data_IF_205927402287
#
_entry.id   IF_205927402287
#
_cell.length_a   1.000
_cell.length_b   1.000
_cell.length_c   1.000
_cell.angle_alpha   90.00
_cell.angle_beta   90.00
_cell.angle_gamma   90.00
#
_symmetry.space_group_name_H-M   'P 1'
#
loop_
_entity.id
_entity.type
_entity.pdbx_description
1 polymer ?
#
# COMPACT_ATOMS: atom_id res chain seq x y z
N UNK A 1 -21.13 -17.58 18.42
CA UNK A 1 -21.67 -16.20 17.64
C UNK A 1 -20.49 -15.23 17.20
N UNK A 2 -19.73 -14.83 16.64
CA UNK A 2 -18.74 -14.11 16.65
C UNK A 2 -19.49 -12.93 15.88
N UNK A 3 -19.86 -11.69 17.08
CA UNK A 3 -20.45 -10.18 16.28
C UNK A 3 -19.41 -9.93 15.29
N UNK A 4 -19.96 -10.06 13.82
CA UNK A 4 -19.04 -9.50 12.89
C UNK A 4 -19.40 -8.18 13.18
N UNK A 5 -17.98 -7.40 12.85
CA UNK A 5 -18.02 -6.04 13.30
C UNK A 5 -17.84 -5.32 12.39
N UNK A 6 -19.16 -3.64 12.56
CA UNK A 6 -19.13 -3.17 11.58
C UNK A 6 -18.25 -2.37 10.90
N UNK A 7 -17.38 -2.81 10.52
CA UNK A 7 -15.53 -2.04 9.80
C UNK A 7 -15.68 -3.47 8.92
N UNK A 8 -16.03 -4.49 8.63
CA UNK A 8 -15.73 -5.33 7.75
C UNK A 8 -16.71 -4.67 5.97
N UNK A 9 -17.07 -3.60 5.86
CA UNK A 9 -17.54 -3.15 4.98
C UNK A 9 -16.96 -2.09 4.17
N UNK A 10 -15.28 -2.31 3.50
CA UNK A 10 -14.51 -1.71 2.86
C UNK A 10 -15.28 -2.35 1.16
N UNK A 11 -15.99 -1.86 0.34
CA UNK A 11 -16.24 -1.86 -0.77
C UNK A 11 -15.22 -1.37 -1.61
N UNK A 12 -13.93 -2.19 -2.22
CA UNK A 12 -13.54 -2.12 -3.69
C UNK A 12 -13.81 -3.17 -4.15
N UNK A 13 -14.34 -3.25 -5.27
CA UNK A 13 -14.50 -4.43 -6.07
C UNK A 13 -13.72 -5.79 -6.43
N UNK A 14 -12.31 -4.84 -6.15
CA UNK A 14 -11.13 -6.15 -6.40
C UNK A 14 -10.76 -6.23 -4.68
N UNK A 15 -11.63 -6.09 -3.99
CA UNK A 15 -11.06 -5.99 -2.48
C UNK A 15 -11.85 -7.53 -1.87
N UNK A 16 -13.18 -7.86 -2.87
CA UNK A 16 -14.48 -8.34 -2.44
C UNK A 16 -13.46 -9.97 -2.96
N UNK A 17 -12.80 -10.34 -3.94
CA UNK A 17 -11.65 -11.64 -4.04
C UNK A 17 -10.93 -11.51 -2.71
N UNK A 18 -10.50 -10.57 -2.44
CA UNK A 18 -9.30 -10.81 -0.97
C UNK A 18 -10.38 -11.17 -0.23
N UNK A 19 -11.32 -10.61 0.31
CA UNK A 19 -11.99 -10.70 1.32
C UNK A 19 -12.69 -12.40 1.61
N UNK A 20 -13.39 -12.36 0.55
CA UNK A 20 -13.66 -14.01 0.16
C UNK A 20 -12.70 -15.04 -0.22
N UNK A 21 -11.40 -14.92 0.39
CA UNK A 21 -10.56 -15.56 0.60
C UNK A 21 -9.58 -16.17 -0.98
N UNK A 22 -10.48 -15.70 -2.26
CA UNK A 22 -10.05 -15.86 -3.50
C UNK A 22 -8.83 -15.52 -3.73
N UNK A 23 -7.54 -15.75 -4.08
CA UNK A 23 -6.61 -15.26 -4.45
C UNK A 23 -5.59 -14.54 -3.84
N UNK A 24 -5.81 -15.05 -2.17
CA UNK A 24 -5.01 -13.77 -1.07
C UNK A 24 -3.69 -14.80 -1.27
N UNK A 25 -2.58 -13.65 -0.95
CA UNK A 25 -1.38 -14.58 -1.09
C UNK A 25 -1.26 -15.21 0.11
N UNK A 26 -0.60 -16.44 -0.06
CA UNK A 26 -0.74 -17.35 1.35
C UNK A 26 0.69 -16.70 1.35
N UNK A 27 1.20 -15.96 2.51
CA UNK A 27 3.21 -15.79 2.52
C UNK A 27 3.40 -16.21 3.80
N UNK A 28 4.25 -16.77 3.92
CA UNK A 28 5.36 -17.31 4.67
C UNK A 28 6.49 -17.52 4.47
N UNK A 29 7.18 -17.03 3.07
CA UNK A 29 8.56 -18.28 2.58
C UNK A 29 8.38 -17.16 1.60
N UNK A 30 10.01 -16.70 1.50
CA UNK A 30 10.42 -15.95 0.52
C UNK A 30 10.42 -16.13 -0.96
N UNK A 31 9.83 -15.73 -2.23
CA UNK A 31 10.02 -16.23 -3.42
C UNK A 31 8.68 -15.88 -4.37
N UNK A 32 8.94 -17.00 -5.35
CA UNK A 32 7.45 -16.50 -6.32
C UNK A 32 5.95 -16.08 -5.93
N UNK A 33 6.04 -16.64 -4.48
CA UNK A 33 4.81 -16.93 -3.98
C UNK A 33 4.38 -15.36 -2.94
N UNK A 34 5.54 -14.82 -2.55
CA UNK A 34 5.36 -13.88 -1.97
C UNK A 34 5.50 -12.18 -3.05
N UNK A 35 3.93 -11.39 -3.30
CA UNK A 35 3.95 -11.03 -4.12
C UNK A 35 4.64 -9.57 -3.52
N UNK A 36 5.64 -9.67 -2.44
CA UNK A 36 6.43 -8.61 -2.45
C UNK A 36 7.63 -8.99 -2.87
N UNK A 37 8.22 -10.03 -2.98
CA UNK A 37 9.43 -10.38 -3.34
C UNK A 37 9.41 -10.79 -4.81
N UNK A 38 7.96 -10.55 -5.69
CA UNK A 38 8.20 -10.19 -7.07
C UNK A 38 8.43 -9.24 -7.79
N UNK A 39 9.47 -8.84 -8.19
CA UNK A 39 10.04 -7.32 -8.81
C UNK A 39 10.40 -7.69 -9.74
N UNK A 40 9.68 -8.89 -10.96
CA UNK A 40 10.34 -8.67 -12.04
C UNK A 40 9.37 -8.06 -13.41
N UNK A 41 9.59 -7.86 -14.68
CA UNK A 41 9.08 -7.17 -15.29
C UNK A 41 7.31 -7.65 -15.58
N UNK A 42 6.76 -8.49 -15.04
CA UNK A 42 5.45 -8.71 -14.91
C UNK A 42 5.04 -7.67 -13.94
N UNK A 43 5.52 -7.15 -12.89
CA UNK A 43 4.71 -6.38 -11.59
C UNK A 43 4.77 -4.64 -11.85
N UNK A 44 5.28 -4.56 -13.22
CA UNK A 44 5.98 -3.35 -13.45
C UNK A 44 5.02 -2.23 -13.60
N UNK A 45 3.97 -2.62 -14.06
CA UNK A 45 2.57 -1.66 -14.11
C UNK A 45 2.20 -0.82 -12.52
N UNK A 46 2.22 -1.47 -11.77
CA UNK A 46 2.29 -0.88 -10.24
C UNK A 46 3.69 -0.18 -9.51
N UNK A 47 4.42 -0.06 -9.62
CA UNK A 47 5.84 0.43 -9.50
C UNK A 47 5.97 1.86 -9.56
N UNK A 48 5.98 2.65 -8.55
CA UNK A 48 6.22 3.89 -8.53
C UNK A 48 7.49 4.23 -8.71
N UNK A 49 8.21 4.04 -7.82
CA UNK A 49 9.78 4.16 -7.79
C UNK A 49 10.68 2.71 -7.35
N UNK A 50 12.05 2.72 -7.97
CA UNK A 50 12.84 1.53 -7.20
C UNK A 50 14.50 2.43 -6.72
N UNK A 51 14.79 2.25 -5.28
CA UNK A 51 15.52 2.60 -4.62
C UNK A 51 16.76 0.97 -4.47
N UNK A 52 17.74 1.25 -3.70
CA UNK A 52 18.87 0.28 -3.88
C UNK A 52 18.68 -0.77 -2.94
N UNK A 53 17.44 -0.68 -2.07
CA UNK A 53 17.06 -1.69 -0.50
C UNK A 53 15.83 -1.47 -0.33
N UNK A 54 14.91 -0.51 -1.46
CA UNK A 54 13.33 -0.49 -1.10
C UNK A 54 12.99 -0.16 -2.38
N UNK A 55 11.50 -0.60 -2.46
CA UNK A 55 10.63 -0.11 -3.80
C UNK A 55 9.20 0.67 -3.59
N UNK A 56 8.74 1.60 -4.03
CA UNK A 56 7.39 1.99 -4.16
C UNK A 56 6.45 1.22 -5.07
N UNK A 57 5.65 0.99 -4.50
CA UNK A 57 4.31 -0.09 -5.75
C UNK A 57 2.65 1.05 -4.95
N UNK A 58 1.73 0.60 -5.79
CA UNK A 58 0.56 1.00 -5.72
C UNK A 58 0.18 -0.12 -4.96
N UNK A 59 -0.51 0.15 -3.80
CA UNK A 59 -1.63 -0.85 -3.12
C UNK A 59 -2.62 -1.33 -4.38
N UNK A 60 -2.61 -2.63 -4.67
CA UNK A 60 -3.38 -3.35 -5.63
C UNK A 60 -4.81 -3.22 -4.99
N UNK A 61 -5.13 -3.04 -3.39
CA UNK A 61 -6.12 -3.25 -2.70
C UNK A 61 -6.15 -2.04 -1.70
N UNK A 62 -6.45 -1.12 -2.17
CA UNK A 62 -6.04 0.74 -1.79
C UNK A 62 -7.22 0.80 -0.66
N UNK A 63 -6.85 1.23 0.31
CA UNK A 63 -7.77 1.91 1.13
C UNK A 63 -8.56 3.19 0.78
N UNK A 64 -7.81 4.37 0.24
CA UNK A 64 -8.35 5.20 -0.49
C UNK A 64 -7.24 5.95 -1.92
N UNK A 65 -7.71 6.53 -2.27
CA UNK A 65 -7.06 6.88 -3.91
C UNK A 65 -5.58 7.11 -3.28
N UNK A 66 -4.41 6.61 -4.16
CA UNK A 66 -3.38 7.34 -3.51
C UNK A 66 -2.63 6.02 -2.25
N UNK A 67 -2.97 5.47 -2.14
CA UNK A 67 -2.63 4.07 -1.07
C UNK A 67 -1.31 3.18 -2.00
N UNK A 68 0.19 3.71 -1.15
CA UNK A 68 1.17 3.41 -1.90
C UNK A 68 1.97 2.59 -0.68
N UNK A 69 2.24 1.78 -1.16
CA UNK A 69 3.33 0.45 -0.13
C UNK A 69 4.66 1.14 -0.36
N UNK A 70 5.81 0.86 0.27
CA UNK A 70 7.42 1.07 0.52
C UNK A 70 7.32 -0.44 1.41
N UNK A 71 8.41 -1.01 0.11
CA UNK A 71 8.79 -2.26 0.71
C UNK A 71 10.40 -2.68 0.38
N UNK A 72 11.15 -3.21 1.32
CA UNK A 72 12.32 -4.04 1.08
C UNK A 72 12.26 -4.94 0.42
N UNK A 73 12.99 -4.78 -0.51
CA UNK A 73 13.94 -6.08 -1.62
C UNK A 73 13.64 -7.60 -1.10
N UNK A 74 14.15 -7.20 0.36
CA UNK A 74 14.77 -8.59 1.44
C UNK A 74 13.58 -8.95 1.64
N UNK A 75 12.98 -10.31 1.72
CA UNK A 75 12.22 -10.68 2.04
C UNK A 75 12.36 -10.77 4.09
N UNK A 76 11.30 -10.12 4.83
CA UNK A 76 11.73 -9.52 6.11
C UNK A 76 10.65 -9.14 6.78
N UNK A 77 10.42 -10.20 8.08
CA UNK A 77 8.60 -9.73 7.96
C UNK A 77 8.73 -8.99 9.86
N UNK A 78 10.15 -8.56 10.18
CA UNK A 78 9.94 -8.13 11.49
C UNK A 78 10.83 -6.63 11.16
N UNK A 79 10.61 -5.31 11.76
CA UNK A 79 11.33 -3.64 11.35
C UNK A 79 12.49 -3.83 12.17
N UNK A 80 12.48 -4.80 12.91
CA UNK A 80 13.84 -4.56 14.19
C UNK A 80 14.56 -5.27 13.23
N UNK A 81 14.50 -6.14 12.41
CA UNK A 81 15.47 -7.13 11.57
C UNK A 81 16.14 -6.20 9.95
N UNK A 82 15.48 -5.49 9.87
CA UNK A 82 15.78 -4.72 8.91
C UNK A 82 17.41 -3.63 9.07
N UNK A 83 18.01 -3.59 8.10
CA UNK A 83 19.54 -2.72 8.10
C UNK A 83 19.31 -1.35 8.35
N UNK A 84 20.31 -0.79 8.38
CA UNK A 84 20.30 0.52 8.81
C UNK A 84 19.96 1.85 7.39
N UNK A 85 20.49 0.56 6.69
CA UNK A 85 20.49 1.40 4.83
C UNK A 85 18.54 1.07 4.51
N UNK A 86 18.33 0.23 4.79
CA UNK A 86 16.68 -0.63 4.39
C UNK A 86 15.79 0.58 5.17
N UNK A 87 16.39 1.16 6.23
CA UNK A 87 15.33 1.85 7.07
C UNK A 87 15.31 3.10 6.81
N UNK A 88 16.50 3.69 6.32
CA UNK A 88 16.64 4.79 6.14
C UNK A 88 16.00 5.37 4.96
N UNK A 89 16.59 4.71 3.44
CA UNK A 89 15.80 4.55 2.42
C UNK A 89 13.95 4.41 2.57
N UNK A 90 13.99 3.13 3.43
CA UNK A 90 12.41 3.61 3.41
C UNK A 90 11.80 4.58 4.64
N UNK A 91 12.54 5.78 5.38
CA UNK A 91 12.30 6.89 5.60
C UNK A 91 11.90 8.10 4.56
N UNK A 92 13.23 7.65 3.34
CA UNK A 92 13.37 8.66 2.53
C UNK A 92 12.44 8.84 1.55
N UNK A 93 11.78 7.74 1.15
CA UNK A 93 10.64 7.40 -0.08
C UNK A 93 9.49 8.27 0.98
N UNK A 94 9.26 7.67 2.40
CA UNK A 94 8.17 7.55 3.00
C UNK A 94 8.07 9.57 2.34
N UNK A 95 9.00 10.51 2.87
CA UNK A 95 9.08 12.06 3.03
C UNK A 95 8.73 12.52 1.37
N UNK A 96 9.64 11.74 0.10
CA UNK A 96 9.07 12.00 -1.02
C UNK A 96 8.09 11.55 -1.60
N UNK A 97 7.51 10.65 -1.13
CA UNK A 97 6.28 9.77 -1.36
C UNK A 97 4.79 11.03 -1.04
N UNK A 98 4.96 11.32 0.24
CA UNK A 98 4.24 12.55 0.34
C UNK A 98 4.02 13.64 0.05
N UNK A 99 5.05 14.65 -0.38
CA UNK A 99 5.43 15.11 -1.54
C UNK A 99 4.70 15.54 -2.84
N UNK A 100 5.00 14.15 -3.50
CA UNK A 100 4.75 13.36 -4.87
C UNK A 100 3.06 13.52 -4.61
N UNK A 101 2.28 12.73 -3.87
CA UNK A 101 1.42 12.62 -3.28
C UNK A 101 0.35 14.40 -3.25
N UNK A 102 1.20 15.28 -2.28
CA UNK A 102 0.40 16.51 -2.23
C UNK A 102 0.37 17.49 -3.49
N UNK A 103 1.56 16.77 -4.19
CA UNK A 103 1.70 17.71 -5.63
C UNK A 103 0.42 17.45 -6.60
N UNK A 104 0.22 16.04 -6.34
CA UNK A 104 -0.13 15.32 -7.18
C UNK A 104 -2.20 15.39 -7.36
N UNK A 105 -2.63 15.40 -5.80
CA UNK A 105 -4.07 15.02 -5.17
C UNK A 105 -4.58 15.90 -3.84
N UNK A 106 -3.56 17.03 -3.81
CA UNK A 106 -3.46 17.91 -2.52
C UNK A 106 -4.14 17.42 -1.02
N UNK A 107 -3.84 16.27 -1.04
CA UNK A 107 -4.33 15.61 0.62
C UNK A 107 -4.43 16.02 1.74
N UNK A 108 -5.07 16.59 2.55
CA UNK A 108 -5.03 17.26 4.11
C UNK A 108 -4.45 16.61 4.91
N UNK A 109 -4.22 15.23 4.80
CA UNK A 109 -3.95 14.40 5.81
C UNK A 109 -3.12 12.75 5.32
N UNK A 110 -2.44 12.43 6.39
CA UNK A 110 -1.84 11.23 5.54
C UNK A 110 -2.09 10.06 6.81
N UNK A 111 -2.60 8.97 6.87
CA UNK A 111 -2.35 7.73 7.56
C UNK A 111 -1.15 6.62 7.08
N UNK A 112 0.04 6.54 7.98
CA UNK A 112 1.33 6.15 7.39
C UNK A 112 1.40 5.10 8.98
N UNK A 113 1.91 4.00 8.33
CA UNK A 113 2.17 2.80 9.27
C UNK A 113 2.39 1.79 8.72
N UNK A 114 3.02 0.33 9.83
CA UNK A 114 3.15 -0.76 9.46
C UNK A 114 1.92 -1.38 10.05
N UNK A 115 1.60 -2.59 9.62
CA UNK A 115 0.92 -3.70 9.94
C UNK A 115 1.73 -4.93 10.07
N UNK A 116 2.50 -5.26 11.53
CA UNK A 116 3.41 -6.02 11.91
C UNK A 116 2.52 -7.23 12.62
N UNK A 117 2.40 -8.82 11.76
CA UNK A 117 1.96 -10.02 12.15
C UNK A 117 0.58 -9.62 12.18
N UNK A 118 0.38 -11.20 12.29
CA UNK A 118 -1.72 -11.52 11.80
C UNK A 118 -2.48 -10.79 12.69
N UNK A 119 -2.09 -10.65 13.84
CA UNK A 119 -2.93 -10.02 15.43
C UNK A 119 -2.71 -8.29 14.83
N UNK A 120 -2.30 -7.83 14.25
CA UNK A 120 -2.24 -6.23 13.67
C UNK A 120 -2.62 -6.31 12.22
N UNK A 121 -3.21 -7.34 12.24
CA UNK A 121 -4.09 -6.74 10.53
C UNK A 121 -3.25 -7.03 9.24
N UNK A 122 -2.12 -7.50 9.46
CA UNK A 122 -0.97 -7.74 8.37
C UNK A 122 -1.33 -8.40 7.16
N UNK A 123 -2.29 -8.24 6.40
CA UNK A 123 -2.85 -9.55 4.94
C UNK A 123 -1.36 -10.09 4.71
N UNK A 124 -0.16 -9.77 4.55
CA UNK A 124 0.87 -10.63 4.14
C UNK A 124 1.71 -10.38 5.51
N UNK A 125 1.84 -11.94 6.46
CA UNK A 125 2.55 -10.64 7.42
C UNK A 125 4.31 -11.29 7.25
N UNK A 126 4.74 -12.46 6.56
CA UNK A 126 6.45 -12.44 6.13
C UNK A 126 7.21 -11.81 5.49
N UNK A 127 6.80 -10.73 4.70
CA UNK A 127 6.98 -9.40 4.26
C UNK A 127 6.64 -7.93 4.48
N UNK A 128 7.44 -7.09 4.97
CA UNK A 128 6.93 -5.83 5.85
C UNK A 128 7.02 -4.96 4.78
N UNK A 129 6.08 -4.25 4.77
CA UNK A 129 5.12 -2.86 3.65
C UNK A 129 4.71 -2.35 4.43
N UNK A 130 5.29 -0.87 4.50
CA UNK A 130 4.92 0.37 4.93
C UNK A 130 3.66 1.15 4.04
N UNK A 131 2.45 1.31 4.72
CA UNK A 131 1.51 1.98 3.81
C UNK A 131 1.56 3.57 4.09
N UNK A 132 1.55 4.23 2.95
CA UNK A 132 1.14 5.80 3.18
C UNK A 132 -0.13 5.59 2.53
N UNK A 133 -0.97 6.21 3.05
CA UNK A 133 -2.71 6.52 2.79
C UNK A 133 -2.47 7.54 2.96
N UNK A 134 -3.33 8.71 1.41
CA UNK A 134 -3.68 10.09 1.44
C UNK A 134 -5.20 9.53 2.35
N UNK A 135 -5.38 11.23 3.06
CA UNK A 135 -6.64 11.43 3.63
C UNK A 135 -7.15 12.55 3.56
N UNK A 136 -8.12 12.96 2.95
CA UNK A 136 -9.08 14.21 2.49
C UNK A 136 -10.30 14.03 3.37
N UNK A 137 -10.64 15.52 3.81
CA UNK A 137 -11.86 15.32 4.69
C UNK A 137 -12.87 15.30 4.02
N UNK A 138 -13.71 14.86 4.72
CA UNK A 138 -15.00 13.87 4.53
C UNK A 138 -14.96 12.19 3.09
N UNK A 139 -13.50 11.50 3.32
CA UNK A 139 -13.26 10.58 2.33
C UNK A 139 -13.93 9.42 3.17
N UNK A 140 -14.62 9.64 4.11
CA UNK A 140 -15.42 8.49 4.87
C UNK A 140 -16.91 9.11 5.02
N UNK A 141 -17.38 9.06 4.28
CA UNK A 141 -19.00 9.64 3.93
C UNK A 141 -20.56 8.64 3.63
N UNK A 142 -21.66 9.18 3.30
CA UNK A 142 -22.64 7.77 3.43
C UNK A 142 -22.06 6.87 3.00
N UNK A 143 -21.73 6.96 1.71
CA UNK A 143 -21.24 5.82 0.90
C UNK A 143 -20.31 5.01 1.74
N UNK A 144 -19.50 5.29 2.22
CA UNK A 144 -18.35 4.15 3.25
C UNK A 144 -19.54 3.89 4.24
N UNK A 145 -20.05 4.57 4.76
CA UNK A 145 -20.81 4.01 6.48
C UNK A 145 -21.69 3.10 6.34
N UNK A 146 -22.69 3.37 4.91
CA UNK A 146 -24.22 2.79 4.64
C UNK A 146 -24.01 2.04 4.12
N UNK A 147 -23.36 2.32 2.79
CA UNK A 147 -23.09 1.46 1.58
C UNK A 147 -21.63 0.82 1.08
N UNK A 148 -20.96 0.76 1.83
CA UNK A 148 -19.45 -0.04 2.30
C UNK A 148 -18.95 0.03 0.83
N UNK A 149 -19.16 1.39 0.30
CA UNK A 149 -18.08 1.28 -0.53
C UNK A 149 -17.45 3.02 -0.78
N UNK A 150 -16.39 2.96 -1.41
CA UNK A 150 -15.44 3.91 -1.57
C UNK A 150 -15.52 4.16 -3.00
N UNK A 151 -15.65 5.14 -3.44
CA UNK A 151 -15.47 6.27 -4.61
C UNK A 151 -13.68 6.48 -4.75
N UNK A 152 -13.27 5.49 -6.26
CA UNK A 152 -12.15 4.97 -6.90
C UNK A 152 -12.38 6.27 -7.95
N UNK A 153 -11.43 7.61 -7.92
CA UNK A 153 -11.69 8.80 -9.08
C UNK A 153 -10.53 8.41 -10.19
N UNK A 154 -9.50 7.54 -10.11
CA UNK A 154 -8.54 7.34 -10.44
C UNK A 154 -8.01 6.13 -10.89
N UNK A 155 -7.46 5.42 -11.77
CA UNK A 155 -7.28 3.99 -12.15
C UNK A 155 -5.36 3.84 -11.24
N UNK A 156 -5.13 2.72 -11.45
CA UNK A 156 -4.40 2.69 -10.20
C UNK A 156 -3.00 2.98 -11.11
N UNK A 157 -2.93 2.54 -12.47
CA UNK A 157 -1.65 2.92 -13.49
C UNK A 157 -1.62 4.53 -13.54
N UNK A 158 -2.77 4.64 -13.31
CA UNK A 158 -2.51 6.51 -13.91
C UNK A 158 -1.94 6.97 -12.61
N UNK A 159 -2.56 6.52 -11.50
CA UNK A 159 -2.08 7.08 -10.11
C UNK A 159 -0.10 6.68 -10.42
N UNK A 160 -0.24 6.24 -10.43
CA UNK A 160 1.52 5.47 -10.45
C UNK A 160 2.27 6.44 -11.60
N UNK A 161 1.39 6.47 -12.94
CA UNK A 161 2.44 7.71 -13.83
C UNK A 161 2.22 9.03 -13.05
N UNK A 162 1.18 9.65 -12.48
CA UNK A 162 1.03 10.55 -11.95
C UNK A 162 2.38 10.60 -10.98
N UNK A 163 2.68 10.01 -9.76
CA UNK A 163 3.56 9.69 -8.98
C UNK A 163 4.96 9.55 -9.53
N UNK A 164 5.14 8.93 -10.37
CA UNK A 164 6.25 8.59 -11.03
C UNK A 164 6.96 10.00 -11.32
N UNK A 165 6.66 10.86 -11.96
CA UNK A 165 6.66 12.29 -13.18
C UNK A 165 7.04 13.34 -11.81
N UNK A 166 6.20 12.68 -10.90
CA UNK A 166 6.08 13.86 -9.74
C UNK A 166 7.24 13.64 -8.96
N UNK A 167 8.06 12.52 -8.29
CA UNK A 167 8.97 12.02 -8.15
C UNK A 167 10.29 12.40 -8.53
N UNK A 168 10.00 12.58 -10.36
CA UNK A 168 11.06 12.67 -10.76
C UNK A 168 11.61 13.86 -10.90
N UNK A 169 10.15 14.64 -10.35
CA UNK A 169 10.85 16.26 -10.94
C UNK A 169 11.25 16.81 -9.41
N UNK A 170 11.88 15.43 -8.33
CA UNK A 170 12.35 16.36 -7.47
C UNK A 170 13.85 16.31 -7.23
N UNK A 171 13.90 15.61 -7.87
CA UNK A 171 15.47 14.88 -8.03
C UNK A 171 16.57 16.50 -9.05
#
# INVERSE_FOLDING_TARGET
MVEQSAWDLLWTPHRIAYIKGESRPTDTQAGPQCPFCRTDDSEEELIVARGAHTYVVMNLFPYNPGHVLICPYRHVADFTDLTAEESGELSWFQARMMRAIRAVSNPQGFNIGLNQGSAAGAGISGHLHQHIVPRWRGDSNFMTTVGGSRTMVMLLEESRDLFAAALADMD
#
